data_IF_297537139711
#
_entry.id   IF_297537139711
#
_cell.length_a   1.000
_cell.length_b   1.000
_cell.length_c   1.000
_cell.angle_alpha   90.00
_cell.angle_beta   90.00
_cell.angle_gamma   90.00
#
_symmetry.space_group_name_H-M   'P 1'
#
loop_
_entity.id
_entity.type
_entity.pdbx_description
1 polymer ?
#
# COMPACT_ATOMS: atom_id res chain seq x y z
N UNK A 1 -35.36 -5.97 -6.69
CA UNK A 1 -36.17 -6.23 -5.79
C UNK A 1 -36.45 -7.76 -5.15
N UNK A 2 -37.19 -7.72 -3.99
CA UNK A 2 -37.85 -9.22 -3.57
C UNK A 2 -38.93 -8.65 -2.65
N UNK A 3 -39.80 -9.86 -2.79
CA UNK A 3 -41.02 -9.62 -1.69
C UNK A 3 -41.41 -10.86 -0.99
N UNK A 4 -41.67 -10.81 -0.27
CA UNK A 4 -42.09 -11.40 0.97
C UNK A 4 -43.52 -11.82 1.25
N UNK A 5 -44.00 -13.29 0.89
CA UNK A 5 -45.19 -13.86 1.24
C UNK A 5 -45.21 -14.56 2.62
N UNK A 6 -46.31 -14.88 2.82
CA UNK A 6 -46.63 -16.07 3.45
C UNK A 6 -47.40 -16.81 2.95
N UNK A 7 -47.05 -18.67 3.03
CA UNK A 7 -47.38 -19.63 1.89
C UNK A 7 -48.97 -19.81 2.17
N UNK A 8 -49.09 -20.04 3.29
CA UNK A 8 -51.07 -20.12 3.66
C UNK A 8 -51.05 -19.30 5.06
N UNK A 9 -52.07 -18.23 5.27
CA UNK A 9 -53.12 -17.95 3.86
C UNK A 9 -51.92 -17.13 3.08
N UNK A 10 -52.22 -17.32 1.59
CA UNK A 10 -51.12 -16.34 1.32
C UNK A 10 -51.10 -14.91 1.39
N UNK A 11 -50.55 -13.96 2.07
CA UNK A 11 -50.30 -12.72 2.37
C UNK A 11 -48.86 -11.97 2.03
N UNK A 12 -48.74 -11.14 1.29
CA UNK A 12 -47.47 -10.21 1.18
C UNK A 12 -47.44 -9.96 2.56
N UNK A 13 -46.30 -9.77 3.15
CA UNK A 13 -45.86 -9.54 4.27
C UNK A 13 -44.41 -8.69 4.14
N UNK A 14 -44.44 -8.26 2.93
CA UNK A 14 -42.97 -6.95 3.10
C UNK A 14 -42.35 -7.64 1.40
N UNK A 15 -41.64 -6.64 1.43
CA UNK A 15 -40.09 -6.41 -0.12
C UNK A 15 -39.52 -5.59 0.61
N UNK A 16 -38.73 -5.70 -0.50
CA UNK A 16 -37.10 -4.55 -0.14
C UNK A 16 -36.43 -4.57 -1.58
N UNK A 17 -35.39 -4.01 -1.69
CA UNK A 17 -34.24 -3.94 -2.19
C UNK A 17 -33.02 -4.40 -1.96
N UNK A 18 -32.43 -5.91 -3.20
CA UNK A 18 -31.32 -6.55 -2.55
C UNK A 18 -30.03 -5.09 -2.99
N UNK A 19 -29.13 -4.74 -1.92
CA UNK A 19 -28.21 -3.65 -1.95
C UNK A 19 -26.79 -4.23 -2.39
N UNK A 20 -26.62 -5.06 -1.90
CA UNK A 20 -25.34 -6.24 -2.63
C UNK A 20 -25.61 -7.18 -2.68
N UNK A 21 -25.82 -7.49 -3.98
CA UNK A 21 -26.25 -9.35 -4.62
C UNK A 21 -24.96 -10.33 -4.01
N UNK A 22 -24.05 -9.82 -4.31
CA UNK A 22 -22.76 -10.69 -4.07
C UNK A 22 -21.80 -9.97 -3.23
N UNK A 23 -22.20 -10.39 -1.76
CA UNK A 23 -21.15 -9.80 -0.59
C UNK A 23 -20.47 -10.98 -0.64
N UNK A 24 -19.01 -10.19 -0.40
CA UNK A 24 -17.35 -10.99 -0.72
C UNK A 24 -17.61 -11.90 0.76
N UNK A 25 -17.95 -11.31 1.66
CA UNK A 25 -18.22 -12.36 2.94
C UNK A 25 -19.51 -11.63 3.66
N UNK A 26 -19.37 -12.84 4.62
CA UNK A 26 -20.90 -12.36 5.34
C UNK A 26 -20.58 -11.04 6.69
N UNK A 27 -21.49 -9.79 6.17
CA UNK A 27 -21.28 -9.15 7.14
C UNK A 27 -21.44 -9.10 8.46
N UNK A 28 -21.03 -8.86 9.39
CA UNK A 28 -21.35 -8.83 11.29
C UNK A 28 -22.48 -7.69 11.34
N UNK A 29 -23.44 -7.85 11.71
CA UNK A 29 -24.44 -6.86 12.38
C UNK A 29 -24.39 -6.27 13.02
N UNK A 30 -25.28 -5.04 13.02
CA UNK A 30 -25.07 -3.85 14.15
C UNK A 30 -23.88 -3.12 13.88
N UNK A 31 -22.46 -3.57 12.90
CA UNK A 31 -21.58 -3.07 13.27
C UNK A 31 -21.77 -1.54 12.09
N UNK A 32 -21.31 -0.46 12.80
CA UNK A 32 -21.53 0.73 12.46
C UNK A 32 -20.64 0.93 11.06
N UNK A 33 -19.43 0.28 10.87
CA UNK A 33 -19.05 0.70 9.39
C UNK A 33 -19.39 -0.58 8.34
N UNK A 34 -20.44 -1.79 8.70
CA UNK A 34 -21.41 -2.45 7.92
C UNK A 34 -22.53 -1.34 7.23
N UNK A 35 -23.03 -1.09 8.15
CA UNK A 35 -24.03 0.07 8.30
C UNK A 35 -23.72 1.50 7.31
N UNK A 36 -22.83 2.52 7.60
CA UNK A 36 -22.11 2.98 6.53
C UNK A 36 -22.14 2.86 5.40
N UNK A 37 -21.61 1.75 5.39
CA UNK A 37 -21.03 0.91 3.73
C UNK A 37 -22.30 0.47 2.98
N UNK A 38 -23.66 -0.23 3.83
CA UNK A 38 -24.67 -0.14 3.11
C UNK A 38 -25.78 0.74 3.11
N UNK A 39 -25.37 2.24 3.63
CA UNK A 39 -26.31 3.03 3.66
C UNK A 39 -25.50 4.27 2.33
N UNK A 40 -23.86 3.99 1.81
CA UNK A 40 -23.29 4.48 1.30
C UNK A 40 -23.32 3.75 -0.39
N UNK A 41 -24.32 2.49 -0.73
CA UNK A 41 -24.80 1.85 -1.68
C UNK A 41 -25.75 2.03 -2.10
N UNK A 42 -26.92 2.59 -0.57
CA UNK A 42 -28.34 2.07 -1.11
C UNK A 42 -28.54 3.99 -1.34
N UNK A 43 -27.21 5.12 -0.82
CA UNK A 43 -27.87 6.04 -1.38
C UNK A 43 -26.93 7.39 -1.72
N UNK A 44 -25.50 6.54 -1.65
CA UNK A 44 -24.58 7.30 -2.00
C UNK A 44 -24.40 7.88 -3.32
N UNK A 45 -23.72 8.66 -3.64
CA UNK A 45 -23.28 9.20 -5.38
C UNK A 45 -22.25 8.02 -6.05
N UNK A 46 -22.65 8.27 -7.41
CA UNK A 46 -22.05 6.78 -7.91
C UNK A 46 -19.77 7.12 -7.58
N UNK A 47 -19.72 8.58 -7.84
CA UNK A 47 -18.04 8.72 -6.79
C UNK A 47 -18.08 7.78 -5.46
N UNK A 48 -18.96 7.70 -4.82
CA UNK A 48 -18.73 7.42 -3.14
C UNK A 48 -18.93 5.82 -3.47
N UNK A 49 -20.09 5.22 -4.11
CA UNK A 49 -19.71 4.14 -4.19
C UNK A 49 -18.64 3.50 -5.24
N UNK A 50 -17.81 4.18 -6.07
CA UNK A 50 -16.55 3.59 -7.02
C UNK A 50 -15.46 4.01 -5.98
N UNK A 51 -15.55 4.62 -4.97
CA UNK A 51 -14.55 4.88 -3.80
C UNK A 51 -14.70 3.87 -2.98
N UNK A 52 -15.48 3.51 -2.80
CA UNK A 52 -15.97 2.34 -1.83
C UNK A 52 -15.86 0.77 -2.28
N UNK A 53 -15.97 0.78 -3.73
CA UNK A 53 -15.87 -0.25 -4.32
C UNK A 53 -13.73 -0.39 -4.37
N UNK A 54 -13.30 0.85 -4.49
CA UNK A 54 -11.90 0.81 -4.26
C UNK A 54 -11.61 -0.05 -3.11
N UNK A 55 -12.00 1.16 -1.89
CA UNK A 55 -11.31 0.57 -0.43
C UNK A 55 -11.10 -0.88 -0.11
N UNK A 56 -11.92 -1.68 -0.86
CA UNK A 56 -11.71 -3.31 -0.61
C UNK A 56 -10.81 -3.85 -0.66
N UNK A 57 -10.04 -3.72 -1.64
CA UNK A 57 -8.20 -4.32 -2.15
C UNK A 57 -7.98 -3.26 -2.60
N UNK A 58 -6.71 -1.99 -2.06
CA UNK A 58 -6.23 -1.26 -3.11
C UNK A 58 -4.75 -1.54 -2.68
N UNK A 59 -3.79 -1.05 -3.54
CA UNK A 59 -4.42 -0.88 -5.06
C UNK A 59 -5.19 -1.47 -6.45
N UNK A 60 -5.88 -1.39 -6.73
CA UNK A 60 -6.68 -1.88 -7.86
C UNK A 60 -6.60 -1.19 -9.42
N UNK A 61 -6.88 -2.09 -10.24
CA UNK A 61 -7.00 -1.27 -11.71
C UNK A 61 -8.32 -0.61 -11.66
N UNK A 62 -8.89 0.82 -12.56
CA UNK A 62 -9.89 1.14 -12.81
C UNK A 62 -11.03 -0.10 -13.14
N UNK A 63 -10.42 -0.83 -14.17
CA UNK A 63 -11.19 -1.92 -14.84
C UNK A 63 -12.15 -2.80 -13.33
N UNK A 64 -10.60 -3.44 -12.46
CA UNK A 64 -10.87 -3.95 -11.71
C UNK A 64 -12.36 -3.06 -10.86
N UNK A 65 -12.24 -2.05 -10.63
CA UNK A 65 -13.31 -1.39 -9.33
C UNK A 65 -14.38 -1.11 -10.29
N UNK A 66 -14.72 -0.97 -11.26
CA UNK A 66 -15.71 -0.63 -12.48
C UNK A 66 -15.94 -1.55 -11.95
N UNK A 67 -15.89 -3.10 -12.46
CA UNK A 67 -17.00 -3.98 -12.50
C UNK A 67 -17.19 -4.48 -11.00
N UNK A 68 -16.52 -4.20 -9.31
CA UNK A 68 -16.54 -4.31 -8.71
C UNK A 68 -17.94 -3.29 -8.28
N UNK A 69 -18.15 -2.26 -8.76
CA UNK A 69 -19.08 -1.34 -8.20
C UNK A 69 -20.32 -1.36 -8.61
N UNK A 70 -20.21 -2.56 -9.35
CA UNK A 70 -21.53 -2.41 -10.13
C UNK A 70 -22.56 -1.44 -10.74
N UNK A 71 -21.84 -0.51 -10.66
CA UNK A 71 -22.31 0.62 -12.17
C UNK A 71 -22.52 0.35 -13.52
N UNK A 72 -22.99 0.90 -14.00
CA UNK A 72 -23.24 0.94 -15.42
C UNK A 72 -22.05 1.55 -15.69
N UNK A 73 -21.28 1.29 -17.49
CA UNK A 73 -20.33 1.36 -17.39
C UNK A 73 -19.83 3.25 -17.30
N UNK A 74 -21.00 3.94 -17.93
CA UNK A 74 -20.69 5.47 -18.26
C UNK A 74 -20.84 6.09 -16.89
N UNK A 75 -21.41 5.46 -16.03
CA UNK A 75 -21.72 5.95 -14.90
C UNK A 75 -20.07 5.46 -13.94
N UNK A 76 -19.72 4.62 -13.90
CA UNK A 76 -18.40 3.88 -13.78
C UNK A 76 -17.49 5.09 -13.47
N UNK A 77 -17.42 5.12 -15.55
CA UNK A 77 -16.53 6.23 -15.67
C UNK A 77 -16.63 7.68 -15.39
N UNK A 78 -17.76 8.16 -15.05
CA UNK A 78 -18.04 9.76 -14.61
C UNK A 78 -17.69 9.85 -12.88
N UNK A 79 -17.76 8.52 -12.32
CA UNK A 79 -17.45 8.38 -10.90
C UNK A 79 -16.46 8.56 -10.63
N UNK A 80 -15.13 7.74 -11.30
CA UNK A 80 -13.92 8.07 -11.41
C UNK A 80 -13.15 9.41 -11.72
N UNK A 81 -13.86 9.76 -13.02
CA UNK A 81 -13.20 11.13 -13.18
C UNK A 81 -13.93 11.94 -12.03
N UNK A 82 -14.57 11.98 -11.56
CA UNK A 82 -15.36 12.47 -10.26
C UNK A 82 -14.09 12.25 -8.94
N UNK A 83 -13.63 11.49 -9.05
CA UNK A 83 -12.95 11.29 -7.67
C UNK A 83 -11.50 11.45 -8.12
N UNK A 84 -11.33 10.87 -9.28
CA UNK A 84 -9.66 11.69 -9.39
C UNK A 84 -9.96 12.87 -9.37
N UNK A 85 -10.24 13.99 -10.11
CA UNK A 85 -10.20 15.15 -10.19
C UNK A 85 -10.02 16.02 -8.52
N UNK A 86 -11.76 15.39 -8.22
CA UNK A 86 -11.46 15.52 -6.52
C UNK A 86 -9.89 14.92 -5.64
N UNK A 87 -9.44 14.86 -6.15
CA UNK A 87 -8.24 14.02 -5.50
C UNK A 87 -8.44 13.01 -4.60
N UNK A 88 -9.71 12.35 -4.46
CA UNK A 88 -10.18 11.27 -3.55
C UNK A 88 -9.40 10.32 -4.34
N UNK A 89 -9.22 9.63 -5.41
CA UNK A 89 -8.59 8.43 -6.02
C UNK A 89 -7.23 8.99 -6.42
N UNK A 90 -6.09 8.58 -6.83
CA UNK A 90 -5.18 8.79 -6.93
C UNK A 90 -4.37 7.44 -8.28
N UNK A 91 -3.66 8.44 -9.21
CA UNK A 91 -3.15 7.22 -9.95
C UNK A 91 -1.83 7.06 -9.73
N UNK A 92 -1.69 5.58 -9.73
CA UNK A 92 0.00 4.91 -9.49
C UNK A 92 0.76 4.76 -10.79
N UNK A 93 2.06 4.75 -10.72
CA UNK A 93 2.98 4.94 -12.03
C UNK A 93 2.47 6.01 -12.54
N UNK A 94 3.27 6.50 -14.10
CA UNK A 94 3.85 7.38 -15.30
C UNK A 94 2.84 7.77 -15.61
N UNK A 95 1.37 7.00 -15.28
CA UNK A 95 -0.05 7.13 -16.09
C UNK A 95 -0.50 8.50 -15.90
N UNK A 96 -0.55 9.70 -16.69
CA UNK A 96 -1.12 11.02 -16.63
C UNK A 96 -2.80 11.12 -17.21
N UNK A 97 -2.73 9.75 -17.83
CA UNK A 97 -4.67 9.92 -17.56
C UNK A 97 -5.22 8.32 -17.41
N UNK A 98 -6.54 8.41 -17.05
CA UNK A 98 -7.25 7.36 -16.06
C UNK A 98 -7.22 6.05 -17.62
N UNK A 99 -6.38 5.36 -17.50
CA UNK A 99 -6.71 4.03 -18.51
C UNK A 99 -7.58 2.83 -17.77
N UNK A 100 -7.88 2.02 -17.98
CA UNK A 100 -8.43 0.92 -18.13
C UNK A 100 -7.59 -0.08 -17.06
N UNK A 101 -6.53 -0.14 -16.90
CA UNK A 101 -5.74 -0.98 -16.75
C UNK A 101 -4.44 0.11 -15.92
N UNK A 102 -5.03 1.41 -15.86
CA UNK A 102 -3.99 2.18 -14.82
C UNK A 102 -4.88 1.10 -12.64
N UNK A 103 -3.40 1.39 -12.29
CA UNK A 103 -3.62 1.47 -11.17
C UNK A 103 -3.89 2.45 -10.18
N UNK A 104 -5.16 2.36 -8.99
CA UNK A 104 -5.77 3.42 -8.33
C UNK A 104 -5.44 2.98 -6.74
N UNK A 105 -4.92 4.02 -6.02
CA UNK A 105 -5.40 3.86 -4.87
C UNK A 105 -6.42 4.95 -4.17
N UNK A 106 -7.22 5.10 -3.28
CA UNK A 106 -7.78 5.84 -2.73
C UNK A 106 -7.12 6.93 -2.04
N UNK A 107 -7.29 7.99 -1.59
CA UNK A 107 -6.22 8.93 -0.35
C UNK A 107 -6.49 8.67 1.18
N UNK A 108 -7.42 7.70 1.55
CA UNK A 108 -7.40 7.03 2.69
C UNK A 108 -6.45 5.65 2.68
N UNK A 109 -6.78 5.24 1.15
CA UNK A 109 -5.73 3.63 1.59
C UNK A 109 -4.16 4.33 1.65
N UNK A 110 -3.84 5.66 0.23
CA UNK A 110 -2.42 6.16 0.47
C UNK A 110 -2.05 6.64 1.92
N UNK A 111 -2.72 7.04 2.46
CA UNK A 111 -2.82 7.45 3.41
C UNK A 111 -2.06 6.53 4.52
N UNK A 112 -2.84 5.30 4.67
CA UNK A 112 -2.28 3.95 5.30
C UNK A 112 -1.27 3.64 5.24
N UNK A 113 -1.07 3.30 3.80
CA UNK A 113 -0.04 2.43 3.29
C UNK A 113 1.47 3.40 3.40
N UNK A 114 1.65 4.85 2.93
CA UNK A 114 2.60 5.35 3.84
C UNK A 114 2.94 5.34 4.76
N UNK A 115 1.83 5.28 5.90
CA UNK A 115 2.30 5.47 7.40
C UNK A 115 2.94 4.11 7.60
N UNK A 116 2.12 3.12 7.08
CA UNK A 116 2.70 1.28 6.94
C UNK A 116 4.22 1.47 6.50
N UNK A 117 4.70 1.58 5.10
CA UNK A 117 5.71 1.92 4.73
C UNK A 117 6.78 2.72 5.46
N UNK A 118 6.56 3.73 6.15
CA UNK A 118 7.23 4.36 7.33
C UNK A 118 7.31 4.06 8.25
N UNK A 119 6.19 3.37 9.04
CA UNK A 119 6.90 2.68 10.02
C UNK A 119 7.39 1.38 10.04
N UNK A 120 7.55 0.72 8.67
CA UNK A 120 8.56 -0.62 8.60
C UNK A 120 10.04 0.07 8.45
N UNK A 121 9.95 0.75 7.42
CA UNK A 121 11.23 1.24 7.02
C UNK A 121 11.77 2.18 8.55
N UNK A 122 11.30 2.54 9.26
CA UNK A 122 11.60 3.63 10.95
C UNK A 122 12.09 2.35 11.65
N UNK A 123 11.26 1.31 11.57
CA UNK A 123 11.68 0.38 12.48
C UNK A 123 12.57 -0.48 12.13
N UNK A 124 13.14 -1.04 10.82
CA UNK A 124 14.31 -1.23 10.24
C UNK A 124 15.98 -0.63 10.46
N UNK A 125 15.77 0.55 9.83
CA UNK A 125 16.68 2.01 10.73
C UNK A 125 17.17 1.47 11.89
N UNK A 126 16.43 1.63 12.99
CA UNK A 126 16.05 1.33 14.34
C UNK A 126 16.99 0.25 14.81
N UNK A 127 16.77 -0.81 14.58
CA UNK A 127 17.60 -2.16 14.27
C UNK A 127 18.34 -2.53 13.77
N UNK A 128 18.92 -1.35 12.21
CA UNK A 128 20.24 -1.97 11.89
C UNK A 128 20.09 -0.07 11.24
N UNK A 129 20.99 0.43 11.93
CA UNK A 129 21.69 1.60 11.75
C UNK A 129 22.62 1.91 10.52
N UNK A 130 23.47 0.85 10.84
CA UNK A 130 24.44 1.25 9.44
C UNK A 130 24.15 0.54 8.21
N UNK A 131 22.71 -0.32 7.89
CA UNK A 131 21.92 -0.50 7.01
C UNK A 131 21.77 0.66 6.29
N UNK A 132 21.89 0.55 4.77
CA UNK A 132 21.67 1.53 4.03
C UNK A 132 20.18 1.65 3.79
N UNK A 133 19.55 0.31 3.55
CA UNK A 133 18.28 0.51 3.41
C UNK A 133 17.58 -1.15 4.01
N UNK A 134 16.66 -1.51 3.09
CA UNK A 134 16.11 -2.64 3.19
C UNK A 134 15.71 -3.34 2.21
N UNK A 135 15.88 -4.54 1.73
CA UNK A 135 15.75 -5.35 0.38
C UNK A 135 14.28 -4.84 0.04
N UNK A 136 14.19 -4.54 -1.09
CA UNK A 136 12.80 -4.81 -1.94
C UNK A 136 11.63 -5.56 -1.59
N UNK A 137 12.07 -6.92 -1.79
CA UNK A 137 11.24 -8.17 -1.30
C UNK A 137 11.00 -8.53 0.08
N UNK A 138 11.81 -8.17 0.75
CA UNK A 138 11.49 -8.06 2.45
C UNK A 138 10.29 -6.96 2.73
N UNK A 139 10.75 -5.72 2.02
CA UNK A 139 9.51 -4.87 2.51
C UNK A 139 8.29 -5.15 1.62
N UNK A 140 8.65 -5.58 0.54
CA UNK A 140 7.04 -6.60 -0.27
C UNK A 140 6.08 -7.30 0.98
N UNK A 141 7.34 -7.86 1.38
CA UNK A 141 6.50 -9.18 2.41
C UNK A 141 5.97 -9.24 3.62
N UNK A 142 6.65 -7.76 4.21
CA UNK A 142 6.27 -7.37 5.59
C UNK A 142 5.31 -6.49 5.11
N UNK A 143 5.02 -5.84 3.90
CA UNK A 143 3.93 -4.93 3.28
C UNK A 143 2.54 -5.71 3.02
N UNK A 144 2.74 -6.86 2.49
CA UNK A 144 1.64 -7.68 2.29
C UNK A 144 1.33 -8.74 3.68
N UNK A 145 1.73 -8.42 5.05
CA UNK A 145 1.52 -9.06 6.04
C UNK A 145 -0.39 -8.38 6.41
N UNK A 146 -1.04 -9.22 6.34
CA UNK A 146 -2.57 -9.22 7.13
C UNK A 146 -3.53 -8.39 5.94
N UNK A 147 -2.83 -8.16 4.88
CA UNK A 147 -3.40 -8.37 3.75
C UNK A 147 -4.30 -9.09 3.12
N UNK A 148 -5.50 -9.64 2.28
CA UNK A 148 -6.46 -10.16 2.02
C UNK A 148 -5.52 -10.90 0.68
N UNK A 149 -5.33 -10.22 0.02
CA UNK A 149 -4.76 -10.46 -1.38
C UNK A 149 -2.62 -9.94 -1.27
N UNK A 150 -1.89 -10.71 -2.03
CA UNK A 150 -0.51 -10.21 -1.99
C UNK A 150 -0.54 -9.27 -2.98
N UNK A 151 0.48 -8.25 -2.59
CA UNK A 151 0.39 -7.21 -3.83
C UNK A 151 1.24 -7.84 -5.39
N UNK A 152 0.64 -7.42 -6.01
CA UNK A 152 1.31 -8.04 -7.80
C UNK A 152 2.53 -7.52 -7.90
N UNK A 153 3.70 -7.87 -8.59
CA UNK A 153 4.59 -7.19 -8.43
C UNK A 153 4.35 -5.96 -9.49
N UNK A 154 3.54 -5.97 -10.66
CA UNK A 154 3.68 -4.38 -11.03
C UNK A 154 3.01 -3.43 -9.87
N UNK A 155 2.06 -3.79 -9.04
CA UNK A 155 0.99 -2.80 -8.30
C UNK A 155 2.44 -2.21 -6.99
N UNK A 156 2.94 -3.03 -6.74
CA UNK A 156 4.67 -2.74 -5.68
C UNK A 156 5.38 -2.29 -6.52
N UNK A 157 5.77 -2.20 -7.42
CA UNK A 157 6.84 -1.35 -8.14
C UNK A 157 6.07 0.25 -8.44
N UNK A 158 4.67 0.11 -8.70
CA UNK A 158 4.36 1.57 -8.72
C UNK A 158 4.05 2.51 -7.48
N UNK A 159 3.32 1.45 -6.47
CA UNK A 159 3.30 1.87 -5.61
C UNK A 159 4.86 2.65 -4.61
N UNK A 160 5.76 2.16 -5.26
CA UNK A 160 7.34 2.31 -4.23
C UNK A 160 7.60 4.06 -5.51
N UNK A 161 7.29 3.78 -6.58
CA UNK A 161 7.28 4.97 -8.24
C UNK A 161 6.59 6.31 -7.11
N UNK A 162 5.49 5.91 -6.59
CA UNK A 162 4.74 7.36 -6.19
C UNK A 162 4.95 7.28 -4.59
N UNK A 163 5.58 6.64 -4.26
CA UNK A 163 5.74 7.04 -2.49
C UNK A 163 7.31 7.59 -2.74
N UNK A 164 8.01 7.47 -3.72
CA UNK A 164 9.41 7.94 -4.15
C UNK A 164 9.14 9.31 -4.49
N UNK A 165 8.46 9.78 -5.36
CA UNK A 165 7.38 10.80 -6.05
C UNK A 165 7.08 11.74 -4.80
N UNK A 166 6.49 10.58 -3.62
CA UNK A 166 5.91 11.65 -2.63
C UNK A 166 6.82 12.02 -1.29
N UNK A 167 7.98 12.11 -1.66
CA UNK A 167 8.89 12.13 -0.72
C UNK A 167 9.19 11.42 0.75
N UNK A 168 7.85 10.01 0.70
CA UNK A 168 8.18 8.71 1.51
C UNK A 168 9.33 8.05 2.13
N UNK A 169 10.21 7.88 0.83
CA UNK A 169 11.18 6.46 0.75
C UNK A 169 12.22 7.16 -0.53
N UNK A 170 13.20 6.85 -0.49
CA UNK A 170 14.21 6.51 -1.50
C UNK A 170 14.01 4.70 -2.07
N UNK A 171 14.14 4.88 -3.39
CA UNK A 171 14.57 3.64 -4.12
C UNK A 171 15.80 3.50 -4.65
N UNK A 172 16.40 2.49 -4.39
CA UNK A 172 18.08 1.84 -4.76
C UNK A 172 17.66 1.15 -5.66
N UNK A 173 18.47 0.74 -6.71
CA UNK A 173 18.86 -1.09 -7.69
C UNK A 173 18.20 -1.91 -6.62
N UNK A 174 18.68 -1.87 -5.26
CA UNK A 174 18.79 -3.40 -4.51
C UNK A 174 17.94 -2.58 -3.29
N UNK A 175 17.87 -1.76 -2.77
CA UNK A 175 17.16 -1.48 -1.60
C UNK A 175 16.35 -0.27 -1.50
N UNK A 176 15.40 -0.13 -0.62
CA UNK A 176 14.52 1.15 -0.02
C UNK A 176 15.01 1.63 1.06
N UNK A 177 14.62 2.81 1.34
CA UNK A 177 15.25 3.66 2.21
C UNK A 177 14.19 4.34 3.09
N UNK A 178 13.88 4.94 4.58
CA UNK A 178 13.33 6.07 4.87
C UNK A 178 13.96 7.25 3.88
N UNK A 179 12.81 8.11 3.45
CA UNK A 179 13.53 9.38 3.08
C UNK A 179 13.99 10.17 4.04
N UNK A 180 15.49 10.80 3.65
CA UNK A 180 16.60 11.45 4.60
C UNK A 180 16.91 10.73 5.40
N UNK A 181 17.12 9.64 5.64
CA UNK A 181 18.14 8.70 5.89
C UNK A 181 19.50 8.10 5.68
N UNK A 182 20.51 8.90 6.78
CA UNK A 182 21.60 8.78 6.01
C UNK A 182 22.03 7.65 7.23
N UNK A 183 23.28 6.77 6.35
CA UNK A 183 23.87 5.78 7.63
C UNK A 183 25.03 6.75 8.30
N UNK A 184 24.86 7.29 9.72
CA UNK A 184 26.00 7.65 10.53
C UNK A 184 26.59 6.86 11.87
N UNK A 185 28.23 6.60 11.17
CA UNK A 185 28.83 6.53 12.43
C UNK A 185 28.99 7.18 13.62
N UNK A 186 29.43 5.98 14.84
CA UNK A 186 29.50 6.44 16.46
C UNK A 186 31.08 6.85 15.99
N UNK A 187 31.45 7.77 16.68
CA UNK A 187 32.62 8.52 16.55
C UNK A 187 34.06 7.17 16.99
N UNK A 188 33.97 6.43 17.45
CA UNK A 188 34.20 4.78 17.66
C UNK A 188 34.33 4.21 16.33
N UNK A 189 33.45 3.81 15.28
CA UNK A 189 33.20 3.27 14.21
C UNK A 189 33.62 4.51 13.39
N UNK A 190 33.53 5.65 13.22
CA UNK A 190 34.15 6.83 12.65
C UNK A 190 35.92 6.00 12.31
N UNK A 191 36.69 5.76 13.54
CA UNK A 191 38.22 5.55 14.03
C UNK A 191 38.35 4.39 13.74
N UNK A 192 37.17 3.41 13.69
CA UNK A 192 38.23 1.89 13.01
C UNK A 192 37.92 2.14 11.76
N UNK A 193 36.73 2.92 10.84
CA UNK A 193 36.78 2.75 9.39
C UNK A 193 38.05 3.47 9.19
N UNK A 194 38.34 4.60 9.76
CA UNK A 194 39.81 5.17 9.38
C UNK A 194 40.97 4.72 9.30
N UNK A 195 40.89 3.93 10.36
CA UNK A 195 42.21 2.75 10.66
C UNK A 195 42.17 2.09 9.58
N UNK A 196 41.14 1.52 8.81
CA UNK A 196 40.81 0.45 8.16
C UNK A 196 41.19 0.80 6.41
N UNK A 197 41.02 2.28 6.20
CA UNK A 197 41.07 2.78 4.90
C UNK A 197 42.86 3.07 5.14
N UNK A 198 43.45 3.56 6.09
CA UNK A 198 44.57 4.03 6.43
C UNK A 198 45.89 2.73 5.74
N UNK A 199 45.43 1.44 6.12
CA UNK A 199 45.99 0.49 6.25
C UNK A 199 45.75 -0.04 4.45
N UNK A 200 44.84 -0.03 3.92
CA UNK A 200 44.40 -0.48 2.54
C UNK A 200 45.38 0.60 1.85
N UNK A 201 44.96 1.94 2.47
CA UNK A 201 46.23 2.69 1.47
C UNK A 201 47.26 2.82 1.49
N UNK A 202 48.07 1.99 2.98
CA UNK A 202 49.54 1.68 3.29
C UNK A 202 50.50 0.25 2.14
N UNK A 203 49.18 -0.26 2.33
CA UNK A 203 49.54 -1.45 1.17
C UNK A 203 48.45 -2.36 0.24
N UNK A 204 48.17 -1.36 -1.27
CA UNK A 204 46.89 -1.48 -1.25
C UNK A 204 46.90 -2.91 -2.53
N UNK A 205 48.57 -3.61 -2.68
CA UNK A 205 48.40 -4.58 -3.45
C UNK A 205 48.46 -6.19 -2.56
N UNK A 206 48.78 -5.86 -0.96
CA UNK A 206 48.64 -7.42 0.09
C UNK A 206 47.60 -6.56 1.15
N UNK A 207 46.73 -6.41 0.50
CA UNK A 207 45.75 -6.06 2.12
C UNK A 207 45.29 -6.74 3.15
N UNK A 208 45.54 -6.02 4.23
CA UNK A 208 45.12 -6.89 5.42
C UNK A 208 44.46 -8.00 5.78
N UNK A 209 44.26 -9.28 6.04
CA UNK A 209 43.34 -10.31 6.09
C UNK A 209 42.21 -10.00 7.31
N UNK A 210 41.10 -10.59 6.71
CA UNK A 210 39.75 -10.11 7.84
C UNK A 210 40.33 -11.06 9.10
N UNK A 211 41.08 -11.91 9.70
CA UNK A 211 41.92 -12.03 10.78
C UNK A 211 42.65 -11.37 11.03
N UNK A 212 43.40 -10.58 10.80
CA UNK A 212 44.54 -9.88 11.46
C UNK A 212 43.61 -8.30 11.73
N UNK A 213 42.40 -8.07 11.42
CA UNK A 213 41.44 -7.05 11.22
C UNK A 213 40.90 -7.56 12.81
N UNK A 214 41.05 -8.45 14.06
CA UNK A 214 40.10 -8.41 14.69
C UNK A 214 40.05 -7.36 15.71
N UNK A 215 38.49 -7.13 15.24
CA UNK A 215 37.52 -6.47 16.87
C UNK A 215 37.92 -6.61 17.52
N UNK A 216 38.58 -5.27 18.52
CA UNK A 216 38.55 -5.76 20.01
C UNK A 216 36.70 -5.38 19.98
N UNK A 217 36.46 -7.25 20.86
CA UNK A 217 35.44 -7.75 21.50
C UNK A 217 34.96 -6.47 22.64
N UNK A 218 33.79 -5.36 22.17
CA UNK A 218 33.59 -4.67 22.89
C UNK A 218 32.95 -5.25 23.85
N UNK A 219 32.72 -4.48 25.29
CA UNK A 219 32.35 -4.48 26.63
C UNK A 219 30.42 -5.52 26.30
#
# INVERSE_FOLDING_TARGET
HFIIRQPSPSHTLGGGLVIDPRPARRWRRFRPETISRLETLSHGTPAEIWLQALSRDEPATVRTVHERSGLADSLAQAAYLEAWQGGDAVLLGAATEPTPEALVISRGGWSQISARLSAILDETHRAYPLRAGMPKGELKSRLDQGRAAPLTPRAFNELLGYAEGAGVLQVSEAAVRRAGHTVTFTPAQQALVKRQLAAFQQQPYTPPSAAQQRYPSGP
#
